data_IF_120484541419
#
_entry.id   IF_120484541419
#
_cell.length_a   1.000
_cell.length_b   1.000
_cell.length_c   1.000
_cell.angle_alpha   90.00
_cell.angle_beta   90.00
_cell.angle_gamma   90.00
#
_symmetry.space_group_name_H-M   'P 1'
#
loop_
_entity.id
_entity.type
_entity.pdbx_description
1 polymer ?
#
# COMPACT_ATOMS: atom_id res chain seq x y z
N UNK A 1 32.71 -25.76 -7.98
CA UNK A 1 32.42 -25.01 -9.48
C UNK A 1 30.67 -25.07 -9.77
N UNK A 2 29.89 -26.27 -9.28
CA UNK A 2 28.46 -25.74 -9.65
C UNK A 2 27.67 -25.47 -8.20
N UNK A 3 28.43 -25.03 -7.11
CA UNK A 3 28.07 -24.52 -5.76
C UNK A 3 28.15 -22.99 -6.71
N UNK A 4 28.76 -22.28 -6.79
CA UNK A 4 29.02 -21.12 -7.54
C UNK A 4 27.96 -21.01 -8.69
N UNK A 5 27.92 -21.58 -9.84
CA UNK A 5 26.40 -21.76 -10.74
C UNK A 5 25.17 -21.21 -10.07
N UNK A 6 24.82 -22.33 -9.03
CA UNK A 6 23.77 -21.98 -7.95
C UNK A 6 23.46 -20.78 -7.05
N UNK A 7 24.54 -20.02 -6.23
CA UNK A 7 24.72 -18.88 -5.71
C UNK A 7 24.41 -17.93 -6.67
N UNK A 8 24.88 -18.17 -7.35
CA UNK A 8 25.01 -16.51 -8.81
C UNK A 8 23.34 -16.79 -9.99
N UNK A 9 22.53 -17.96 -9.69
CA UNK A 9 21.15 -18.19 -10.25
C UNK A 9 20.38 -18.11 -9.16
N UNK A 10 20.49 -17.74 -7.84
CA UNK A 10 19.67 -17.28 -6.58
C UNK A 10 20.13 -15.84 -6.47
N UNK A 11 20.87 -15.22 -7.16
CA UNK A 11 20.96 -13.39 -7.38
C UNK A 11 19.57 -13.29 -8.15
N UNK A 12 19.74 -14.09 -9.49
CA UNK A 12 19.06 -13.83 -10.60
C UNK A 12 17.39 -13.94 -10.17
N UNK A 13 17.15 -15.23 -9.73
CA UNK A 13 15.90 -15.62 -9.51
C UNK A 13 15.70 -14.98 -8.13
N UNK A 14 14.71 -14.19 -8.28
CA UNK A 14 13.56 -13.99 -7.48
C UNK A 14 13.74 -14.80 -5.54
N UNK A 15 14.72 -15.37 -5.47
CA UNK A 15 14.25 -16.42 -4.65
C UNK A 15 13.73 -15.72 -3.05
N UNK A 16 13.12 -16.14 -2.55
CA UNK A 16 12.28 -15.62 -1.22
C UNK A 16 13.09 -16.57 -0.28
N UNK A 17 13.66 -16.12 1.06
CA UNK A 17 13.68 -16.96 2.34
C UNK A 17 12.98 -16.75 2.80
N UNK A 18 11.78 -18.10 3.55
CA UNK A 18 11.06 -17.89 5.01
C UNK A 18 12.11 -18.50 6.05
N UNK A 19 11.64 -17.23 7.20
CA UNK A 19 12.79 -18.16 8.39
C UNK A 19 11.71 -17.85 9.84
N UNK A 20 11.85 -18.92 10.49
CA UNK A 20 11.61 -18.61 11.62
C UNK A 20 13.15 -18.22 12.92
N UNK A 21 12.98 -17.96 13.38
CA UNK A 21 14.71 -17.97 14.73
C UNK A 21 14.18 -17.58 15.83
N UNK A 22 14.95 -17.83 16.70
CA UNK A 22 14.77 -17.65 18.32
C UNK A 22 15.59 -16.64 18.62
N UNK A 23 15.11 -15.17 19.10
CA UNK A 23 16.20 -14.55 19.88
C UNK A 23 17.01 -14.67 20.88
N UNK A 24 18.40 -15.28 21.06
CA UNK A 24 19.18 -15.50 22.37
C UNK A 24 18.79 -14.53 23.45
N UNK A 25 18.57 -13.64 23.52
CA UNK A 25 18.66 -12.73 24.69
C UNK A 25 16.76 -12.86 25.45
N UNK A 26 15.96 -12.52 24.20
CA UNK A 26 14.81 -12.27 25.14
C UNK A 26 14.08 -13.73 25.10
N UNK A 27 14.59 -14.68 23.69
CA UNK A 27 14.04 -16.15 23.81
C UNK A 27 12.68 -16.07 22.83
N UNK A 28 12.27 -14.78 22.46
CA UNK A 28 11.07 -14.55 21.44
C UNK A 28 11.52 -15.33 20.34
N UNK A 29 10.31 -15.56 19.69
CA UNK A 29 10.51 -16.48 18.45
C UNK A 29 10.08 -15.11 17.15
N UNK A 30 10.72 -15.46 16.16
CA UNK A 30 10.40 -14.36 15.39
C UNK A 30 10.31 -14.86 13.85
N UNK A 31 9.17 -14.79 12.68
CA UNK A 31 8.94 -14.86 11.43
C UNK A 31 9.41 -14.12 10.74
N UNK A 32 10.01 -14.25 9.73
CA UNK A 32 9.83 -13.14 8.64
C UNK A 32 10.08 -13.82 7.00
N UNK A 33 9.73 -12.95 5.55
CA UNK A 33 10.18 -13.24 4.99
C UNK A 33 11.70 -12.34 4.50
N UNK A 34 12.06 -12.81 3.59
CA UNK A 34 13.61 -12.12 2.48
C UNK A 34 13.68 -12.39 1.87
N UNK A 35 14.17 -10.91 0.36
CA UNK A 35 14.58 -10.97 -0.73
C UNK A 35 16.23 -11.26 -0.31
N UNK A 36 17.45 -11.47 -0.94
CA UNK A 36 18.57 -11.29 -0.91
C UNK A 36 18.59 -10.77 -2.45
N UNK A 37 19.11 -9.29 -2.47
CA UNK A 37 19.01 -8.17 -3.55
C UNK A 37 20.65 -8.09 -4.15
N UNK A 38 21.53 -8.16 -2.93
CA UNK A 38 22.74 -8.04 -2.85
C UNK A 38 24.38 -8.86 -2.11
N UNK A 39 24.74 -9.47 -2.91
CA UNK A 39 25.80 -10.27 -1.87
C UNK A 39 27.47 -9.65 -2.04
N UNK A 40 28.31 -9.73 -0.94
CA UNK A 40 29.48 -9.96 -0.94
C UNK A 40 30.80 -10.91 -1.24
N UNK A 41 31.14 -11.18 -2.51
CA UNK A 41 31.84 -12.53 -2.38
C UNK A 41 32.51 -12.87 -0.83
N UNK A 42 32.96 -13.93 -0.39
CA UNK A 42 33.53 -14.28 0.71
C UNK A 42 32.98 -13.87 1.55
N UNK A 43 31.46 -13.33 2.47
CA UNK A 43 30.86 -12.52 3.38
C UNK A 43 30.21 -13.23 3.75
N UNK A 44 30.22 -13.78 5.03
CA UNK A 44 29.13 -14.56 5.90
C UNK A 44 27.97 -13.43 6.33
N UNK A 45 26.94 -13.67 6.45
CA UNK A 45 25.93 -13.08 6.85
C UNK A 45 25.04 -13.87 7.80
N UNK A 46 24.61 -13.10 8.95
CA UNK A 46 23.67 -13.16 9.93
C UNK A 46 22.32 -13.31 9.40
N UNK A 47 21.09 -14.18 9.52
CA UNK A 47 19.60 -13.89 8.98
C UNK A 47 19.28 -13.67 10.69
N UNK A 48 19.30 -13.54 11.62
CA UNK A 48 18.68 -13.33 12.88
C UNK A 48 19.16 -11.72 12.94
N UNK A 49 19.26 -11.37 14.27
CA UNK A 49 19.65 -10.00 14.76
C UNK A 49 21.13 -9.98 15.13
N UNK A 50 21.40 -10.98 15.21
CA UNK A 50 22.98 -10.81 15.83
C UNK A 50 23.04 -10.98 17.32
N UNK A 51 22.21 -11.19 17.65
CA UNK A 51 22.27 -11.42 19.45
C UNK A 51 22.70 -12.92 19.78
N UNK A 52 23.95 -12.83 20.90
CA UNK A 52 24.30 -14.23 21.13
C UNK A 52 23.53 -14.91 21.37
N UNK A 53 23.47 -16.33 20.94
CA UNK A 53 22.59 -17.51 21.29
C UNK A 53 21.45 -17.47 20.67
N UNK A 54 21.20 -16.52 19.06
CA UNK A 54 20.21 -16.94 18.42
C UNK A 54 20.06 -18.33 17.57
N UNK A 55 19.06 -18.95 17.63
CA UNK A 55 19.17 -19.97 16.64
C UNK A 55 17.75 -19.76 15.75
N UNK A 56 18.25 -20.44 14.39
CA UNK A 56 17.35 -20.68 13.46
C UNK A 56 16.63 -22.01 14.16
N UNK A 57 15.42 -21.74 13.47
CA UNK A 57 13.70 -22.78 13.88
C UNK A 57 13.81 -23.11 12.83
N UNK A 58 13.42 -22.68 11.71
CA UNK A 58 13.02 -22.86 10.47
C UNK A 58 13.57 -22.32 9.25
N UNK A 59 13.68 -22.60 8.04
CA UNK A 59 14.69 -22.02 6.96
C UNK A 59 14.13 -22.45 6.07
N UNK A 60 13.41 -21.68 4.95
CA UNK A 60 13.59 -22.45 3.28
C UNK A 60 13.96 -21.48 2.62
N UNK A 61 14.52 -21.39 0.92
CA UNK A 61 14.29 -21.19 -0.23
C UNK A 61 13.73 -21.33 -0.90
N UNK A 62 13.02 -20.29 -1.10
CA UNK A 62 11.68 -20.34 -1.93
C UNK A 62 12.22 -19.78 -3.69
N UNK A 63 12.33 -20.34 -4.54
CA UNK A 63 12.70 -19.23 -6.22
C UNK A 63 11.64 -18.82 -6.63
N UNK A 64 10.23 -18.95 -6.59
CA UNK A 64 9.26 -18.44 -6.68
C UNK A 64 8.80 -17.87 -6.17
N UNK A 65 9.11 -17.46 -4.81
CA UNK A 65 8.74 -16.86 -3.71
C UNK A 65 7.51 -17.61 -3.19
N UNK A 66 7.40 -18.92 -3.19
CA UNK A 66 6.12 -19.96 -2.83
C UNK A 66 5.63 -19.50 -1.21
N UNK A 67 4.55 -19.09 -0.74
CA UNK A 67 4.11 -19.26 0.49
C UNK A 67 3.79 -20.43 0.70
N UNK A 68 4.37 -20.51 2.18
CA UNK A 68 4.13 -22.01 2.64
C UNK A 68 3.23 -21.87 4.36
N UNK A 69 2.72 -22.89 4.49
CA UNK A 69 2.03 -22.53 6.12
C UNK A 69 2.95 -23.24 7.22
N UNK A 70 3.19 -23.07 7.93
CA UNK A 70 4.04 -23.96 8.90
C UNK A 70 3.27 -24.17 9.73
N UNK A 71 3.35 -25.68 10.72
CA UNK A 71 2.79 -26.09 12.46
C UNK A 71 4.00 -25.68 13.07
N UNK A 72 3.39 -24.62 13.62
CA UNK A 72 4.47 -24.80 15.36
C UNK A 72 3.49 -25.19 16.30
N UNK A 73 4.34 -26.08 16.89
CA UNK A 73 4.26 -27.12 18.20
C UNK A 73 5.15 -26.18 19.43
N UNK A 74 4.35 -25.63 20.66
CA UNK A 74 5.37 -24.96 21.54
C UNK A 74 5.39 -26.48 22.43
N UNK A 75 6.26 -25.93 23.64
CA UNK A 75 6.62 -27.05 24.88
C UNK A 75 5.35 -26.87 25.86
N UNK A 76 5.41 -28.14 25.88
CA UNK A 76 3.76 -28.02 27.45
C UNK A 76 3.88 -27.33 28.45
N UNK A 77 2.93 -26.49 28.69
CA UNK A 77 3.05 -26.00 29.39
C UNK A 77 1.89 -25.67 30.36
N UNK A 78 1.56 -25.83 31.49
CA UNK A 78 -0.24 -25.14 32.09
C UNK A 78 -1.34 -24.51 31.98
N UNK A 79 -0.29 -23.28 31.69
CA UNK A 79 -1.29 -22.20 31.30
C UNK A 79 -1.57 -21.61 29.81
N UNK A 80 -0.76 -22.77 29.05
CA UNK A 80 -1.42 -23.02 27.56
C UNK A 80 -2.09 -23.42 27.51
N UNK A 81 -3.31 -23.08 26.29
CA UNK A 81 -4.89 -24.27 26.14
C UNK A 81 -4.39 -24.40 24.59
N UNK A 82 -3.64 -23.84 24.02
CA UNK A 82 -3.74 -23.72 22.36
C UNK A 82 -1.66 -24.55 22.52
N UNK A 83 -1.53 -25.58 22.37
CA UNK A 83 -0.09 -25.78 22.40
C UNK A 83 0.46 -25.56 20.72
N UNK A 84 -0.65 -26.11 19.78
CA UNK A 84 -0.15 -26.07 18.30
C UNK A 84 -1.37 -24.82 17.84
N UNK A 85 -0.51 -24.99 16.57
CA UNK A 85 -1.02 -23.37 16.00
C UNK A 85 -0.26 -23.38 14.66
N UNK A 86 -0.88 -22.58 13.28
CA UNK A 86 -0.26 -22.61 11.83
C UNK A 86 -0.27 -21.26 11.66
N UNK A 87 0.79 -21.17 10.89
CA UNK A 87 1.45 -19.75 10.55
C UNK A 87 1.84 -19.77 9.16
N UNK A 88 0.62 -18.98 8.20
CA UNK A 88 1.08 -18.99 6.60
C UNK A 88 2.23 -17.52 6.20
N UNK A 89 3.14 -17.97 5.64
CA UNK A 89 3.71 -17.01 5.22
C UNK A 89 3.52 -16.19 3.82
N UNK A 90 2.53 -16.20 3.77
CA UNK A 90 1.63 -15.56 2.62
C UNK A 90 1.28 -14.39 3.12
N UNK A 91 0.89 -14.39 4.61
CA UNK A 91 0.95 -12.72 5.42
C UNK A 91 1.93 -12.07 5.49
N UNK A 92 2.77 -12.54 5.40
CA UNK A 92 4.64 -12.15 6.52
C UNK A 92 4.72 -10.99 4.69
N UNK A 93 4.91 -9.74 4.77
CA UNK A 93 5.63 -9.05 3.79
C UNK A 93 6.89 -9.62 3.87
N UNK A 94 7.58 -9.04 2.05
CA UNK A 94 8.91 -9.70 1.98
C UNK A 94 9.25 -8.14 2.20
N UNK A 95 11.02 -8.48 3.19
CA UNK A 95 11.67 -7.24 3.56
C UNK A 95 13.24 -7.25 3.44
N UNK A 96 13.89 -6.60 3.46
CA UNK A 96 15.16 -6.97 3.59
C UNK A 96 16.09 -7.90 4.66
N UNK A 97 16.66 -8.13 3.69
CA UNK A 97 17.42 -9.60 5.00
C UNK A 97 17.90 -9.30 6.37
N UNK A 98 18.19 -7.82 6.81
CA UNK A 98 18.56 -7.03 8.02
C UNK A 98 17.09 -6.98 9.16
N UNK A 99 15.63 -7.11 8.67
CA UNK A 99 14.39 -7.15 8.96
C UNK A 99 14.76 -7.77 10.01
N UNK A 100 14.19 -7.35 11.54
CA UNK A 100 13.85 -8.80 12.68
C UNK A 100 12.97 -9.07 12.15
N UNK A 101 11.70 -9.10 11.89
CA UNK A 101 10.75 -9.65 11.19
C UNK A 101 9.42 -9.58 12.42
N UNK A 102 8.29 -10.36 12.39
CA UNK A 102 7.09 -10.59 13.45
C UNK A 102 7.36 -11.16 14.37
N UNK A 103 6.68 -10.87 15.66
CA UNK A 103 6.95 -11.52 16.80
C UNK A 103 5.77 -13.05 16.03
N UNK A 104 6.44 -14.15 16.01
CA UNK A 104 6.00 -15.61 16.48
C UNK A 104 5.21 -15.95 17.51
N UNK A 105 5.68 -16.35 18.62
CA UNK A 105 5.24 -16.37 19.97
C UNK A 105 6.12 -15.95 20.71
N UNK A 106 5.94 -15.76 22.02
CA UNK A 106 6.96 -15.74 23.22
C UNK A 106 7.34 -16.74 23.77
N UNK A 107 6.09 -17.67 23.59
CA UNK A 107 6.43 -19.26 24.22
C UNK A 107 7.15 -19.89 24.07
N UNK A 108 8.13 -20.88 24.43
CA UNK A 108 9.19 -21.56 24.01
C UNK A 108 8.86 -22.84 23.03
N UNK A 109 8.78 -23.01 21.70
CA UNK A 109 9.02 -23.60 20.72
C UNK A 109 9.51 -25.10 20.95
N UNK A 110 9.18 -26.13 20.81
CA UNK A 110 9.25 -27.26 20.51
C UNK A 110 9.50 -27.69 19.49
N UNK A 111 8.90 -27.87 17.91
CA UNK A 111 8.97 -27.87 17.22
C UNK A 111 7.80 -27.46 16.07
N UNK A 112 9.02 -26.41 14.79
CA UNK A 112 8.30 -26.36 13.53
C UNK A 112 8.55 -27.39 12.43
N UNK A 113 7.50 -27.31 11.88
CA UNK A 113 7.71 -28.13 10.82
C UNK A 113 6.50 -27.84 9.35
N UNK A 114 6.96 -27.82 8.55
CA UNK A 114 5.87 -27.33 7.14
C UNK A 114 4.65 -28.22 7.14
N UNK A 115 3.97 -27.88 7.00
CA UNK A 115 2.23 -28.15 6.99
C UNK A 115 1.88 -28.48 5.13
N UNK A 116 2.22 -26.98 4.54
CA UNK A 116 1.61 -26.91 3.14
C UNK A 116 2.54 -26.40 2.55
N UNK A 117 2.82 -26.75 1.02
CA UNK A 117 3.33 -25.53 0.06
C UNK A 117 2.80 -24.62 -0.17
N UNK A 118 2.14 -23.53 -0.50
CA UNK A 118 1.30 -22.74 -1.47
C UNK A 118 1.72 -22.08 -2.98
N UNK A 119 1.29 -21.20 -3.11
CA UNK A 119 2.09 -21.13 -4.67
C UNK A 119 2.56 -19.45 -4.54
N UNK A 120 2.99 -19.27 -5.66
CA UNK A 120 3.89 -18.22 -6.16
C UNK A 120 3.48 -17.01 -5.21
N UNK A 121 4.31 -15.82 -4.59
CA UNK A 121 3.78 -15.12 -3.97
C UNK A 121 4.24 -13.27 -4.41
N UNK A 122 4.96 -13.85 -5.53
CA UNK A 122 5.52 -12.63 -6.08
C UNK A 122 5.06 -11.77 -7.32
N UNK A 123 3.28 -12.24 -7.59
CA UNK A 123 2.29 -11.67 -7.98
C UNK A 123 1.91 -10.37 -6.81
N UNK A 124 1.03 -9.69 -6.77
CA UNK A 124 0.56 -8.69 -6.06
C UNK A 124 -0.63 -9.38 -5.30
N UNK A 125 -0.42 -8.95 -4.21
CA UNK A 125 -2.03 -9.78 -3.34
C UNK A 125 -3.10 -8.77 -3.15
N UNK A 126 -4.18 -9.11 -3.90
CA UNK A 126 -5.57 -8.73 -3.69
C UNK A 126 -6.09 -7.64 -2.81
N UNK A 127 -5.91 -7.22 -2.04
CA UNK A 127 -6.55 -6.06 -1.52
C UNK A 127 -8.27 -5.63 -1.15
N UNK A 128 -9.21 -6.09 -0.03
CA UNK A 128 -10.07 -5.47 -0.40
C UNK A 128 -10.54 -4.66 0.68
N UNK A 129 -11.49 -3.25 1.36
CA UNK A 129 -12.09 -2.92 2.13
C UNK A 129 -13.53 -3.00 1.95
N UNK A 130 -13.96 -3.49 3.55
CA UNK A 130 -15.20 -3.74 4.14
C UNK A 130 -15.81 -1.97 4.70
N UNK A 131 -16.66 -1.40 4.19
CA UNK A 131 -16.90 -0.26 4.85
C UNK A 131 -17.86 -0.93 5.77
N UNK A 132 -18.42 -1.92 5.91
CA UNK A 132 -19.26 -2.13 7.43
C UNK A 132 -18.52 -2.78 9.03
N UNK A 133 -17.76 -2.91 8.01
CA UNK A 133 -16.50 -3.81 9.49
C UNK A 133 -15.13 -2.53 9.80
N UNK A 134 -14.81 -2.01 8.84
CA UNK A 134 -14.01 -0.98 8.81
C UNK A 134 -12.60 -1.53 8.67
N UNK A 135 -12.68 -2.56 8.11
CA UNK A 135 -11.37 -3.69 7.86
C UNK A 135 -11.24 -4.09 6.44
N UNK A 136 -9.32 -4.17 6.01
CA UNK A 136 -9.37 -4.63 5.14
C UNK A 136 -9.57 -6.38 5.48
N UNK A 137 -9.39 -7.24 4.57
CA UNK A 137 -9.92 -8.34 3.94
C UNK A 137 -9.28 -8.48 2.41
N UNK A 138 -9.04 -10.21 2.35
CA UNK A 138 -8.72 -10.82 0.58
C UNK A 138 -9.22 -11.66 0.46
N UNK A 139 -10.97 -11.48 1.07
CA UNK A 139 -12.15 -12.57 0.54
C UNK A 139 -12.67 -11.94 -0.44
N UNK A 140 -12.38 -10.86 -0.92
CA UNK A 140 -13.09 -10.25 -1.74
C UNK A 140 -14.44 -9.55 -1.66
N UNK A 141 -14.46 -9.06 -0.04
CA UNK A 141 -15.38 -8.34 0.53
C UNK A 141 -15.77 -6.82 0.51
N UNK A 142 -16.28 -6.46 -0.32
CA UNK A 142 -16.48 -4.78 0.34
C UNK A 142 -15.99 -4.37 -1.29
N UNK A 143 -15.04 -3.05 -1.16
CA UNK A 143 -14.31 -2.63 -2.24
C UNK A 143 -12.91 -2.92 -2.37
N UNK A 144 -12.66 -3.15 -3.87
CA UNK A 144 -11.11 -3.98 -4.48
C UNK A 144 -10.37 -2.94 -4.37
N UNK A 145 -9.38 -2.70 -3.60
CA UNK A 145 -8.65 -1.68 -3.58
C UNK A 145 -7.05 -1.59 -4.91
N UNK A 146 -7.25 -2.98 -5.03
CA UNK A 146 -5.99 -3.42 -5.81
C UNK A 146 -5.18 -4.53 -5.64
N UNK A 147 -4.23 -4.81 -6.30
CA UNK A 147 -3.07 -6.11 -5.69
C UNK A 147 -1.93 -5.37 -5.43
N UNK A 148 -1.49 -5.49 -4.02
CA UNK A 148 -0.59 -5.01 -3.22
C UNK A 148 0.78 -5.74 -3.07
N UNK A 149 2.03 -5.26 -3.36
CA UNK A 149 3.24 -5.30 -3.18
C UNK A 149 3.76 -5.62 -1.98
N UNK A 150 4.94 -5.64 -1.72
CA UNK A 150 5.20 -5.74 0.09
C UNK A 150 5.32 -4.32 0.63
N UNK A 151 6.20 -3.68 -0.22
CA UNK A 151 6.29 -2.18 -0.27
C UNK A 151 5.18 -1.24 -0.41
N UNK A 152 3.89 -1.50 -0.92
CA UNK A 152 3.07 -0.99 -1.56
C UNK A 152 1.77 -0.34 0.01
N UNK A 153 1.41 0.38 0.18
CA UNK A 153 0.80 1.19 1.46
C UNK A 153 -0.43 1.94 1.39
N UNK A 154 -1.52 1.85 1.91
CA UNK A 154 -2.69 2.55 1.76
C UNK A 154 -2.62 3.77 2.22
N UNK A 155 -3.36 5.10 1.29
CA UNK A 155 -3.51 6.23 1.72
C UNK A 155 -4.78 6.06 2.53
N UNK A 156 -5.30 6.76 3.29
CA UNK A 156 -6.87 6.89 4.04
C UNK A 156 -6.69 8.28 4.36
N UNK A 157 -7.72 8.89 3.98
CA UNK A 157 -8.71 10.40 3.72
C UNK A 157 -9.87 10.63 4.01
N UNK A 158 -9.20 11.58 5.02
CA UNK A 158 -10.69 11.68 5.79
C UNK A 158 -11.63 12.73 5.52
N UNK A 159 -12.76 13.13 5.81
CA UNK A 159 -13.90 13.84 5.41
C UNK A 159 -13.36 16.08 6.01
N UNK A 160 -12.49 15.98 6.89
CA UNK A 160 -11.87 16.99 7.80
C UNK A 160 -10.78 17.00 6.88
N UNK A 161 -10.33 16.90 6.10
CA UNK A 161 -9.23 16.61 5.50
C UNK A 161 -7.54 16.16 5.73
N UNK A 162 -7.52 15.34 6.84
CA UNK A 162 -6.74 14.70 7.42
C UNK A 162 -6.64 13.32 6.24
N UNK A 163 -5.72 13.19 6.69
CA UNK A 163 -4.26 11.92 5.53
C UNK A 163 -3.68 11.67 6.72
N UNK A 164 -3.37 10.20 6.12
CA UNK A 164 -2.06 10.02 6.73
C UNK A 164 -1.63 8.09 5.47
N UNK A 165 -0.40 7.57 5.59
CA UNK A 165 -0.24 6.51 4.93
C UNK A 165 0.31 5.22 6.23
N UNK A 166 -0.64 3.88 5.74
CA UNK A 166 -0.30 2.74 6.58
C UNK A 166 -0.29 1.87 5.68
N UNK A 167 0.49 0.46 6.13
CA UNK A 167 0.67 -0.60 5.83
C UNK A 167 -0.76 -1.36 5.50
N UNK A 168 -0.70 -2.67 4.68
CA UNK A 168 -2.24 -3.39 4.61
C UNK A 168 -2.60 -4.24 5.11
N UNK A 169 -2.02 -4.34 6.80
CA UNK A 169 -1.83 -5.09 7.69
C UNK A 169 -3.52 -5.40 7.87
N UNK A 170 -4.38 -6.73 8.07
CA UNK A 170 -5.54 -7.20 8.26
C UNK A 170 -5.83 -6.54 9.60
N UNK A 171 -5.06 -6.30 10.40
CA UNK A 171 -5.04 -5.86 12.17
C UNK A 171 -5.75 -4.50 12.11
N UNK A 172 -5.00 -3.74 10.93
CA UNK A 172 -5.64 -2.54 11.10
C UNK A 172 -7.03 -2.05 11.44
N UNK A 173 -7.38 -1.02 11.66
CA UNK A 173 -8.79 -0.74 11.89
C UNK A 173 -8.99 0.82 11.39
N UNK A 174 -10.06 0.93 10.80
CA UNK A 174 -9.97 2.25 10.40
C UNK A 174 -11.29 3.61 11.03
N UNK A 175 -11.30 4.14 10.38
CA UNK A 175 -12.31 4.90 11.69
C UNK A 175 -13.40 5.39 10.39
N UNK A 176 -14.92 5.88 10.99
CA UNK A 176 -16.11 5.73 9.93
C UNK A 176 -15.99 6.95 9.17
N UNK A 177 -15.31 7.97 9.10
CA UNK A 177 -15.09 9.22 8.85
C UNK A 177 -14.09 9.46 7.50
N UNK A 178 -13.95 8.12 6.75
CA UNK A 178 -13.25 7.57 5.59
C UNK A 178 -13.80 8.47 4.27
N UNK A 179 -13.20 9.01 3.56
CA UNK A 179 -13.67 9.82 2.11
C UNK A 179 -12.60 9.17 1.59
N UNK A 180 -11.53 8.68 1.55
CA UNK A 180 -10.83 8.15 0.22
C UNK A 180 -10.18 6.41 1.14
N UNK A 181 -10.17 5.51 0.33
CA UNK A 181 -9.11 4.76 1.33
C UNK A 181 -8.47 3.87 -0.20
N UNK A 182 -7.18 3.73 -0.83
CA UNK A 182 -6.70 3.54 -2.06
C UNK A 182 -5.20 3.62 -1.67
N UNK A 183 -5.12 2.68 -2.54
CA UNK A 183 -3.59 2.28 -2.66
C UNK A 183 -3.26 3.52 -3.04
N UNK A 184 -1.54 3.63 -2.24
CA UNK A 184 -0.66 4.82 -2.03
C UNK A 184 -0.29 5.22 -3.00
N UNK A 185 -0.11 6.42 -4.12
CA UNK A 185 0.33 6.68 -5.18
C UNK A 185 1.21 8.01 -4.99
N UNK A 186 2.56 8.24 -4.56
CA UNK A 186 3.25 9.04 -4.37
C UNK A 186 3.58 10.28 -5.43
N UNK A 187 3.12 9.72 -6.94
CA UNK A 187 3.00 10.76 -8.25
C UNK A 187 1.64 11.59 -8.52
N UNK A 188 0.24 10.83 -7.61
CA UNK A 188 -0.79 11.28 -7.42
C UNK A 188 -0.73 12.80 -7.59
N UNK A 189 -1.56 13.20 -8.36
CA UNK A 189 -2.22 14.74 -8.03
C UNK A 189 -3.55 14.57 -7.58
N UNK A 190 -4.04 15.35 -6.41
CA UNK A 190 -4.84 16.10 -5.99
C UNK A 190 -5.08 17.20 -5.66
N UNK A 191 -6.39 17.41 -6.62
CA UNK A 191 -7.21 18.90 -6.69
C UNK A 191 -8.05 19.50 -5.50
N UNK A 192 -8.01 20.51 -4.89
CA UNK A 192 -8.86 20.54 -3.83
C UNK A 192 -9.24 21.92 -4.13
N UNK A 193 -10.50 22.42 -3.77
CA UNK A 193 -11.53 23.56 -3.69
C UNK A 193 -11.88 23.52 -2.40
N UNK A 194 -11.69 24.96 -1.80
CA UNK A 194 -12.05 24.98 0.07
C UNK A 194 -12.13 26.43 -0.12
N UNK A 195 -13.11 26.53 1.23
CA UNK A 195 -13.27 27.97 2.03
C UNK A 195 -11.61 27.73 3.14
N UNK A 196 -11.20 29.01 3.12
CA UNK A 196 -10.05 29.18 3.88
C UNK A 196 -10.65 30.29 5.01
N UNK A 197 -10.49 29.79 5.70
CA UNK A 197 -10.90 30.21 7.24
C UNK A 197 -10.43 31.75 7.52
N UNK A 198 -8.78 31.85 7.22
CA UNK A 198 -7.89 32.77 7.73
C UNK A 198 -7.67 33.76 6.64
N UNK A 199 -8.42 33.07 5.12
CA UNK A 199 -8.83 34.58 4.62
C UNK A 199 -10.56 34.67 3.94
N UNK A 200 -10.74 35.23 4.92
CA UNK A 200 -12.39 35.59 5.31
C UNK A 200 -13.62 34.74 4.39
N UNK A 201 -13.44 33.50 4.31
CA UNK A 201 -13.47 32.70 3.52
C UNK A 201 -13.95 32.68 2.13
N UNK A 202 -12.87 33.12 1.67
CA UNK A 202 -12.48 32.85 0.31
C UNK A 202 -12.73 31.53 -0.50
N UNK A 203 -12.83 31.27 -1.04
CA UNK A 203 -12.75 29.86 -2.25
C UNK A 203 -11.34 29.84 -2.74
N UNK A 204 -10.53 28.51 -2.59
CA UNK A 204 -9.11 28.83 -3.03
C UNK A 204 -9.25 27.53 -3.73
N UNK A 205 -8.41 27.51 -4.63
CA UNK A 205 -8.12 25.92 -5.23
C UNK A 205 -6.40 25.63 -5.27
N UNK A 206 -6.51 24.00 -4.85
CA UNK A 206 -4.62 24.17 -4.40
C UNK A 206 -4.77 22.71 -5.14
N UNK A 207 -3.77 22.54 -6.41
CA UNK A 207 -3.29 21.24 -6.25
C UNK A 207 -1.84 20.57 -5.69
N UNK A 208 -1.90 19.02 -5.35
CA UNK A 208 -0.90 19.16 -4.34
C UNK A 208 -0.42 17.36 -4.84
N UNK A 209 0.57 16.78 -4.43
CA UNK A 209 0.77 15.15 -3.67
C UNK A 209 0.86 14.96 -2.78
N UNK A 210 0.02 13.87 -1.89
CA UNK A 210 0.08 13.72 -0.92
C UNK A 210 1.52 12.95 -0.18
N UNK A 211 2.00 13.52 0.48
CA UNK A 211 3.30 12.79 0.98
C UNK A 211 2.91 11.69 1.81
N UNK A 212 4.46 10.74 1.50
CA UNK A 212 4.65 9.56 2.56
C UNK A 212 4.76 9.95 3.73
N UNK A 213 3.56 10.03 4.65
CA UNK A 213 3.90 9.84 6.11
C UNK A 213 2.93 8.98 6.85
N UNK A 214 3.79 8.44 8.41
CA UNK A 214 2.28 7.87 9.35
C UNK A 214 2.03 8.51 10.17
N UNK A 215 2.19 9.84 9.91
CA UNK A 215 1.49 10.95 10.84
C UNK A 215 0.10 11.50 10.27
N UNK A 216 -0.80 11.92 11.41
CA UNK A 216 -1.86 12.77 10.50
C UNK A 216 -1.51 13.86 10.04
N UNK A 217 -1.82 14.54 8.93
CA UNK A 217 -1.36 15.68 7.90
C UNK A 217 -2.88 15.89 7.80
N UNK A 218 -3.17 17.12 7.55
CA UNK A 218 -4.27 17.97 6.87
C UNK A 218 -3.89 18.72 5.96
N UNK A 219 -4.63 19.00 4.65
CA UNK A 219 -4.24 19.33 3.53
C UNK A 219 -5.14 20.47 3.52
N UNK A 220 -6.07 20.64 4.40
CA UNK A 220 -6.87 21.98 4.50
C UNK A 220 -6.19 23.34 4.93
N UNK A 221 -5.09 22.77 6.35
CA UNK A 221 -4.48 23.55 6.84
C UNK A 221 -5.05 23.46 8.49
N UNK A 222 -4.19 24.46 8.94
CA UNK A 222 -4.51 24.12 10.82
C UNK A 222 -5.70 24.68 11.37
N UNK A 223 -6.38 25.31 10.47
CA UNK A 223 -7.87 25.83 10.86
C UNK A 223 -8.95 25.46 10.34
N UNK A 224 -9.49 24.80 11.91
CA UNK A 224 -10.72 23.94 11.84
C UNK A 224 -12.17 24.28 11.17
N UNK A 225 -11.82 25.62 10.66
CA UNK A 225 -12.67 25.94 10.03
C UNK A 225 -13.20 25.91 8.37
N UNK A 226 -12.14 25.78 7.99
CA UNK A 226 -11.48 25.43 6.82
C UNK A 226 -12.23 24.44 6.32
N UNK A 227 -13.12 24.54 5.00
CA UNK A 227 -14.20 23.55 4.66
C UNK A 227 -13.30 23.27 3.18
N UNK A 228 -13.65 21.79 2.96
CA UNK A 228 -13.56 20.83 1.59
C UNK A 228 -14.84 21.39 1.40
N UNK A 229 -14.94 22.16 0.04
CA UNK A 229 -15.89 21.75 -0.98
C UNK A 229 -15.88 20.77 -2.10
N UNK A 230 -14.65 20.43 -2.68
CA UNK A 230 -14.32 19.49 -4.08
C UNK A 230 -12.46 18.90 -3.63
N UNK A 231 -12.87 17.69 -3.83
CA UNK A 231 -11.58 16.90 -4.08
C UNK A 231 -11.39 16.18 -4.95
N UNK A 232 -10.77 15.90 -6.15
CA UNK A 232 -10.66 15.27 -6.97
C UNK A 232 -8.82 14.71 -7.96
N UNK A 233 -9.18 13.61 -8.16
CA UNK A 233 -7.74 13.17 -8.56
C UNK A 233 -7.77 12.70 -9.95
N UNK A 234 -8.58 13.71 -10.92
CA UNK A 234 -8.38 13.96 -11.85
C UNK A 234 -7.00 14.70 -12.51
N UNK A 235 -6.89 14.17 -13.68
CA UNK A 235 -5.44 14.90 -14.22
C UNK A 235 -5.49 16.20 -14.88
N UNK A 236 -7.02 15.94 -15.19
CA UNK A 236 -7.28 18.06 -15.95
C UNK A 236 -8.42 17.81 -15.23
N UNK A 237 -8.36 18.67 -14.32
CA UNK A 237 -9.68 19.04 -13.50
C UNK A 237 -10.49 20.26 -14.08
N UNK A 238 -11.62 19.76 -14.84
CA UNK A 238 -12.23 21.20 -15.14
C UNK A 238 -13.84 21.76 -14.09
N UNK A 239 -13.41 22.77 -13.71
CA UNK A 239 -14.24 23.18 -12.44
C UNK A 239 -15.30 24.38 -13.32
N UNK A 240 -16.46 24.52 -13.26
CA UNK A 240 -17.87 25.15 -12.99
C UNK A 240 -17.71 25.55 -11.72
N UNK A 241 -17.80 26.84 -11.64
CA UNK A 241 -17.98 27.56 -10.25
C UNK A 241 -19.75 28.94 -10.76
N UNK A 242 -20.42 27.93 -9.80
CA UNK A 242 -21.60 28.92 -9.81
C UNK A 242 -21.93 30.27 -8.62
N UNK A 243 -22.27 31.03 -9.00
CA UNK A 243 -21.93 32.21 -8.15
C UNK A 243 -23.73 32.12 -7.72
N UNK A 244 -23.66 32.65 -6.15
CA UNK A 244 -24.65 32.39 -5.28
C UNK A 244 -25.04 33.87 -4.54
N UNK A 245 -26.16 34.03 -3.98
CA UNK A 245 -26.65 35.32 -3.33
C UNK A 245 -26.59 36.50 -3.76
N UNK A 246 -25.68 37.35 -3.79
CA UNK A 246 -25.91 38.50 -3.94
C UNK A 246 -24.96 39.11 -5.59
N UNK A 247 -24.44 37.39 -5.86
CA UNK A 247 -23.63 37.49 -7.18
C UNK A 247 -24.19 36.38 -7.94
N UNK A 248 -25.69 35.83 -7.63
CA UNK A 248 -26.19 35.25 -8.49
C UNK A 248 -26.31 34.95 -9.83
N UNK A 249 -26.54 36.75 -10.21
CA UNK A 249 -26.79 37.02 -11.82
C UNK A 249 -25.31 36.81 -12.19
N UNK A 250 -24.22 36.70 -12.04
CA UNK A 250 -23.04 36.09 -12.67
C UNK A 250 -22.99 34.63 -13.44
N UNK A 251 -22.73 34.89 -15.01
CA UNK A 251 -22.34 33.84 -15.50
C UNK A 251 -21.55 32.93 -14.49
N UNK A 252 -21.66 31.43 -14.69
CA UNK A 252 -20.80 30.84 -14.48
C UNK A 252 -19.37 30.49 -14.68
N UNK A 253 -18.14 30.04 -14.03
CA UNK A 253 -16.90 30.58 -14.15
C UNK A 253 -16.27 29.38 -14.51
N UNK A 254 -15.79 28.89 -15.26
CA UNK A 254 -14.85 27.65 -16.07
C UNK A 254 -13.61 28.02 -15.76
N UNK A 255 -13.34 26.73 -14.83
CA UNK A 255 -11.53 26.59 -14.44
C UNK A 255 -10.87 25.23 -14.93
N UNK A 256 -9.95 25.52 -15.84
CA UNK A 256 -8.95 24.54 -16.18
C UNK A 256 -7.81 24.52 -15.04
N UNK A 257 -8.02 23.75 -14.49
CA UNK A 257 -7.21 23.68 -12.69
C UNK A 257 -5.80 23.80 -12.83
N UNK A 258 -5.31 22.82 -14.00
CA UNK A 258 -4.04 22.52 -14.33
C UNK A 258 -3.27 24.08 -15.10
N UNK A 259 -4.04 24.56 -15.44
CA UNK A 259 -3.28 25.97 -16.21
C UNK A 259 -3.33 27.30 -15.43
N UNK A 260 -4.77 26.89 -14.34
CA UNK A 260 -5.16 27.93 -13.70
C UNK A 260 -4.08 27.97 -12.40
N UNK A 261 -3.54 26.78 -11.70
CA UNK A 261 -2.65 26.63 -10.71
C UNK A 261 -1.63 25.67 -10.86
N UNK A 262 -0.56 26.07 -10.47
CA UNK A 262 1.04 24.86 -10.38
C UNK A 262 0.33 23.71 -9.26
N UNK A 263 0.96 22.35 -9.60
CA UNK A 263 1.23 21.40 -8.29
C UNK A 263 2.25 21.98 -7.37
N UNK A 264 2.09 22.20 -6.05
CA UNK A 264 2.86 22.74 -5.25
C UNK A 264 2.56 21.70 -3.70
N UNK A 265 3.43 21.77 -2.76
CA UNK A 265 3.34 21.24 -1.46
C UNK A 265 1.73 21.38 -0.96
N UNK A 266 1.20 20.12 -0.35
CA UNK A 266 -0.04 20.21 0.13
C UNK A 266 -0.48 21.12 1.41
N UNK A 267 0.97 21.02 2.05
CA UNK A 267 1.04 22.88 3.01
C UNK A 267 0.46 24.13 2.50
N UNK A 268 0.84 24.30 0.76
CA UNK A 268 0.40 25.37 0.45
C UNK A 268 -0.83 25.52 0.41
N UNK A 269 -0.80 27.26 0.70
CA UNK A 269 -2.29 27.72 1.04
C UNK A 269 -3.70 27.90 -0.47
N UNK A 270 -2.73 27.67 -1.75
CA UNK A 270 -3.29 27.91 -3.31
C UNK A 270 -3.22 29.10 -3.45
N UNK A 271 -4.50 29.61 -4.86
CA UNK A 271 -4.90 30.52 -5.28
C UNK A 271 -6.41 30.79 -5.12
N UNK A 272 -6.60 31.92 -4.71
CA UNK A 272 -8.06 32.25 -4.57
C UNK A 272 -8.47 32.49 -6.01
N UNK A 273 -9.51 31.66 -5.95
CA UNK A 273 -10.90 31.11 -6.96
C UNK A 273 -11.16 33.08 -7.58
N UNK A 274 -11.95 33.27 -6.48
CA UNK A 274 -13.04 34.45 -6.74
C UNK A 274 -13.08 35.64 -5.37
N UNK A 275 -13.85 36.89 -5.25
CA UNK A 275 -13.75 37.46 -4.30
C UNK A 275 -15.61 37.26 -3.78
N UNK A 276 -16.28 36.68 -4.91
CA UNK A 276 -17.73 36.75 -5.26
C UNK A 276 -18.13 35.31 -4.15
N UNK A 277 -19.31 35.26 -3.76
CA UNK A 277 -20.22 34.40 -3.21
C UNK A 277 -20.37 33.10 -4.49
N UNK A 278 -19.93 32.36 -3.74
CA UNK A 278 -19.98 30.97 -4.13
C UNK A 278 -20.80 30.32 -4.33
N UNK A 279 -21.81 29.96 -4.92
CA UNK A 279 -22.91 28.88 -4.35
C UNK A 279 -22.55 27.16 -4.60
N UNK A 280 -21.85 27.09 -5.47
CA UNK A 280 -21.50 25.57 -5.90
C UNK A 280 -20.39 25.42 -7.00
N UNK A 281 -20.08 24.39 -6.52
CA UNK A 281 -18.18 23.85 -7.84
C UNK A 281 -18.82 22.90 -8.48
N UNK A 282 -19.00 22.65 -9.32
CA UNK A 282 -19.45 21.37 -10.31
C UNK A 282 -18.30 20.62 -10.92
N UNK A 283 -17.95 19.22 -10.73
CA UNK A 283 -16.66 19.25 -11.73
C UNK A 283 -17.43 18.78 -13.14
N UNK A 284 -16.37 19.05 -14.06
CA UNK A 284 -17.48 19.00 -15.92
C UNK A 284 -16.06 17.78 -15.98
N UNK A 285 -16.55 16.94 -17.21
CA UNK A 285 -15.69 16.33 -18.22
C UNK A 285 -14.45 16.86 -18.60
N UNK A 286 -12.97 16.71 -17.83
CA UNK A 286 -11.98 17.56 -19.02
C UNK A 286 -12.34 17.56 -20.68
N UNK A 287 -11.48 18.30 -20.90
CA UNK A 287 -11.73 18.46 -22.16
C UNK A 287 -10.02 17.80 -23.07
N UNK A 288 -9.06 16.91 -22.23
CA UNK A 288 -7.92 16.38 -22.60
C UNK A 288 -7.91 15.35 -21.51
N UNK A 289 -7.52 14.60 -22.04
CA UNK A 289 -7.33 12.94 -21.64
C UNK A 289 -5.48 12.83 -21.51
N UNK A 290 -5.03 12.22 -20.20
CA UNK A 290 -3.91 11.43 -20.28
C UNK A 290 -3.34 10.76 -21.48
N UNK A 291 -2.16 11.23 -22.05
CA UNK A 291 -1.51 10.21 -23.52
C UNK A 291 -1.68 8.73 -22.32
N UNK A 292 -2.03 8.08 -23.12
CA UNK A 292 -1.67 6.73 -22.37
C UNK A 292 -0.43 6.07 -23.52
N UNK A 293 0.30 5.77 -22.60
CA UNK A 293 1.53 5.42 -23.00
C UNK A 293 1.86 3.98 -23.59
N UNK A 294 1.47 3.90 -24.77
CA UNK A 294 1.36 2.51 -25.87
C UNK A 294 2.12 1.40 -25.14
N UNK A 295 2.63 1.27 -24.14
CA UNK A 295 4.12 0.10 -23.95
C UNK A 295 2.89 -1.23 -23.15
N UNK A 296 1.88 -1.11 -23.28
CA UNK A 296 1.13 -2.31 -22.63
C UNK A 296 0.12 -3.15 -23.16
N UNK A 297 0.04 -2.95 -24.67
CA UNK A 297 -0.76 -3.73 -25.69
C UNK A 297 -0.02 -4.65 -26.12
N UNK A 298 1.20 -4.74 -26.10
CA UNK A 298 1.66 -6.08 -27.07
C UNK A 298 2.06 -7.45 -26.20
N UNK A 299 1.32 -7.69 -25.26
CA UNK A 299 0.89 -8.96 -24.91
C UNK A 299 -0.45 -9.96 -25.04
N UNK A 300 -1.11 -9.49 -25.62
CA UNK A 300 -2.08 -10.37 -25.61
C UNK A 300 -2.50 -10.29 -27.28
N UNK A 301 -1.88 -11.93 -27.71
CA UNK A 301 -2.29 -12.83 -28.30
C UNK A 301 -1.06 -13.54 -29.28
N UNK A 302 -0.80 -14.54 -28.82
CA UNK A 302 -0.55 -15.44 -29.20
C UNK A 302 -0.94 -16.75 -28.73
N UNK A 303 -2.33 -17.34 -29.25
CA UNK A 303 -2.30 -18.62 -28.78
C UNK A 303 -2.15 -19.45 -29.56
N UNK A 304 -1.56 -20.73 -28.99
CA UNK A 304 -1.02 -21.51 -29.70
C UNK A 304 -1.61 -22.24 -30.67
N UNK A 305 -1.13 -22.09 -31.66
CA UNK A 305 -1.90 -23.02 -32.88
C UNK A 305 -2.08 -24.69 -32.10
N UNK A 306 -3.04 -25.20 -32.16
CA UNK A 306 -3.37 -26.65 -31.38
C UNK A 306 -3.07 -27.58 -32.80
N UNK A 307 -1.80 -28.25 -33.47
CA UNK A 307 -1.52 -29.48 -34.52
C UNK A 307 -2.66 -30.31 -33.75
N UNK A 308 -3.52 -30.39 -34.86
CA UNK A 308 -4.15 -31.93 -35.00
C UNK A 308 -3.56 -33.27 -35.22
N UNK A 309 -3.19 -34.39 -34.96
CA UNK A 309 -2.38 -35.19 -35.22
C UNK A 309 -3.38 -36.09 -35.86
N UNK A 310 -3.84 -36.17 -36.83
CA UNK A 310 -4.28 -37.44 -37.79
C UNK A 310 -4.70 -36.99 -39.06
N UNK A 311 -3.88 -37.50 -39.67
CA UNK A 311 -4.17 -37.59 -41.27
C UNK A 311 -2.26 -38.14 -42.04
N UNK A 312 -2.40 -39.93 -41.72
CA UNK A 312 -1.08 -40.24 -42.23
C UNK A 312 -0.41 -41.63 -41.87
#
# INVERSE_FOLDING_TARGET
KAIRRQRQMCIRDSTIYNVVYRDGKEGTHYIKRFAVTSIIRDREYDVTQGTPDSRIMYFTANPNGEAEVIKVTLKPNPRVRRIIFEEDFSAIGIKGRQARGNILTKLPVHKIALKQRGGSTLGGRKVWFDRDILRLNYDGRGEYLGEFQSDDSILVVHDNGEFYITNFDLSNHYEANIRILEKFDPNKVWTAVLYDADQQNFPYIKRFCMEATNRKQNYLGENKNNRLILLTDECYPRLEIIFGGHDSFREPMIIEADEFIAVKGFKAKGKRITTFTMETVNELEPTRQPEVSQDTEDREEEEPEILDPDHG
#
